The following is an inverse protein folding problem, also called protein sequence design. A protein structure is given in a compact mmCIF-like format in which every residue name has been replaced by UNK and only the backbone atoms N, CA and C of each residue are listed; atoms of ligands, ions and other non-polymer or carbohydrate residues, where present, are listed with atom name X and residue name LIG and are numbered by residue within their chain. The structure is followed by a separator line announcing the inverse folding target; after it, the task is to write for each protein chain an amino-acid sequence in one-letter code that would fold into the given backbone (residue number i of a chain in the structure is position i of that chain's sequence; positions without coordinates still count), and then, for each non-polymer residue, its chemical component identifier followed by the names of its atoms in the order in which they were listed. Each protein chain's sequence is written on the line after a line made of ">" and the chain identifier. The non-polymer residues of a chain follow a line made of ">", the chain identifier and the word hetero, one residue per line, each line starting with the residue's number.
data_IF_990176928530
#
_entry.id   IF_990176928530
#
_cell.length_a   1.000
_cell.length_b   1.000
_cell.length_c   1.000
_cell.angle_alpha   90.00
_cell.angle_beta   90.00
_cell.angle_gamma   90.00
#
_symmetry.space_group_name_H-M   'P 1'
#
loop_
_entity.id
_entity.type
_entity.pdbx_description
1 polymer ?
#
# COMPACT_ATOMS: atom_id res chain seq x y z
N UNK A 1 -20.76 -6.26 -0.96
CA UNK A 1 -20.89 -5.01 -1.52
C UNK A 1 -21.58 -5.45 -3.35
N UNK A 2 -22.52 -4.62 -3.68
CA UNK A 2 -22.90 -4.71 -4.71
C UNK A 2 -22.00 -4.06 -5.78
N UNK A 3 -22.13 -4.80 -7.36
CA UNK A 3 -21.13 -4.14 -8.35
C UNK A 3 -20.94 -2.24 -8.25
N UNK A 4 -22.14 -1.77 -8.46
CA UNK A 4 -22.35 -0.52 -8.16
C UNK A 4 -21.62 0.10 -7.10
N UNK A 5 -21.60 -0.27 -5.72
CA UNK A 5 -21.47 0.20 -4.95
C UNK A 5 -19.53 0.26 -4.80
N UNK A 6 -18.91 -0.88 -5.88
CA UNK A 6 -17.43 -1.37 -5.58
C UNK A 6 -17.01 -0.18 -6.48
N UNK A 7 -18.02 0.41 -7.69
CA UNK A 7 -17.44 1.08 -8.50
C UNK A 7 -17.66 2.23 -7.78
N UNK A 8 -18.53 2.94 -7.12
CA UNK A 8 -18.68 4.23 -6.53
C UNK A 8 -17.62 4.29 -5.66
N UNK A 9 -17.40 3.48 -4.37
CA UNK A 9 -16.26 3.58 -3.79
C UNK A 9 -15.17 3.79 -4.41
N UNK A 10 -14.73 2.58 -5.52
CA UNK A 10 -13.36 3.02 -6.36
C UNK A 10 -13.17 4.47 -7.47
N UNK A 11 -13.99 5.25 -7.64
CA UNK A 11 -14.27 6.71 -8.20
C UNK A 11 -13.97 7.48 -6.52
N UNK A 12 -14.69 7.41 -5.69
CA UNK A 12 -14.64 8.21 -4.56
C UNK A 12 -13.05 8.69 -4.31
N UNK A 13 -12.31 6.77 -4.11
CA UNK A 13 -10.83 6.86 -3.12
C UNK A 13 -9.96 6.73 -4.65
N UNK A 14 -10.22 7.01 -6.01
CA UNK A 14 -9.31 7.21 -6.83
C UNK A 14 -9.21 9.05 -6.93
N UNK A 15 -10.45 9.49 -6.92
CA UNK A 15 -9.99 11.06 -6.91
C UNK A 15 -9.91 11.59 -5.62
N UNK A 16 -9.90 11.03 -4.61
CA UNK A 16 -9.25 11.83 -3.01
C UNK A 16 -8.07 11.02 -3.37
N UNK A 17 -7.23 10.13 -4.17
CA UNK A 17 -6.29 9.88 -4.37
C UNK A 17 -5.12 10.26 -4.62
N UNK A 18 -5.80 10.97 -6.32
CA UNK A 18 -5.60 12.20 -7.03
C UNK A 18 -5.55 13.15 -6.61
N UNK A 19 -6.57 14.15 -5.77
CA UNK A 19 -6.57 14.95 -5.27
C UNK A 19 -5.58 15.60 -4.07
N UNK A 20 -5.06 14.29 -3.11
CA UNK A 20 -4.22 14.56 -2.14
C UNK A 20 -2.81 14.48 -2.75
N UNK A 21 -2.52 13.96 -3.93
CA UNK A 21 -1.20 14.15 -4.84
C UNK A 21 -0.94 15.43 -5.31
N UNK A 22 -2.04 16.23 -5.25
CA UNK A 22 -1.45 17.53 -6.31
C UNK A 22 -1.03 18.60 -4.80
N UNK A 23 -1.58 18.69 -3.21
CA UNK A 23 -0.64 19.17 -2.60
C UNK A 23 0.31 18.57 -2.25
N UNK A 24 1.70 19.61 -2.34
CA UNK A 24 2.80 19.29 -1.63
C UNK A 24 2.87 18.49 -0.22
N UNK A 25 3.02 17.55 0.14
CA UNK A 25 3.19 17.26 1.55
C UNK A 25 4.58 17.27 1.98
N UNK A 26 4.73 17.03 3.37
CA UNK A 26 5.71 16.03 4.02
C UNK A 26 6.84 15.28 3.45
N UNK A 27 7.77 14.99 2.68
CA UNK A 27 8.37 14.44 1.73
C UNK A 27 7.92 14.27 0.81
N UNK A 28 6.62 13.91 0.34
CA UNK A 28 6.21 13.30 -1.22
C UNK A 28 4.83 13.96 -1.28
N UNK A 29 3.94 13.65 -0.55
CA UNK A 29 2.60 13.93 -0.56
C UNK A 29 1.66 13.52 0.02
N UNK A 30 0.92 13.97 -0.06
CA UNK A 30 -0.48 13.61 1.21
C UNK A 30 -1.22 12.44 1.16
N UNK A 31 -0.80 11.84 -0.39
CA UNK A 31 -1.80 10.47 -0.76
C UNK A 31 -0.40 8.75 0.10
N UNK A 32 0.68 9.49 0.75
CA UNK A 32 1.24 7.84 1.83
C UNK A 32 0.37 7.71 3.03
N UNK A 33 -0.72 9.17 3.35
CA UNK A 33 -1.27 8.69 4.55
C UNK A 33 -2.93 7.89 4.37
N UNK A 34 -3.29 8.51 3.15
CA UNK A 34 -4.24 7.63 2.29
C UNK A 34 -4.16 5.90 2.00
N UNK A 35 -3.04 5.52 1.69
CA UNK A 35 -2.76 4.76 1.33
C UNK A 35 -3.36 2.96 2.25
N UNK A 36 -2.31 3.47 3.42
CA UNK A 36 -3.40 2.10 4.19
C UNK A 36 -4.71 2.28 4.44
N UNK A 37 -5.39 3.33 4.67
CA UNK A 37 -6.62 3.53 4.94
C UNK A 37 -7.77 2.92 3.44
N UNK A 38 -7.05 3.11 2.32
CA UNK A 38 -7.40 3.01 1.03
C UNK A 38 -7.72 1.02 1.21
N UNK A 39 -6.44 0.67 1.33
CA UNK A 39 -5.70 -0.47 1.64
C UNK A 39 -7.16 -1.27 2.57
N UNK A 40 -7.42 -0.27 3.81
CA UNK A 40 -8.08 -1.44 4.89
C UNK A 40 -9.36 -1.28 4.91
N UNK A 41 -9.76 -0.29 3.93
CA UNK A 41 -11.31 0.18 3.75
C UNK A 41 -11.84 -0.94 2.68
N UNK A 42 -11.28 -0.60 1.48
CA UNK A 42 -11.58 -1.56 -0.26
C UNK A 42 -10.45 -2.43 0.16
N UNK A 43 -10.16 -2.79 0.59
CA UNK A 43 -9.42 -4.30 0.75
C UNK A 43 -8.26 -4.22 -0.65
N UNK A 44 -7.52 -5.49 -0.76
CA UNK A 44 -6.34 -5.30 -1.39
C UNK A 44 -6.71 -5.36 -3.08
N UNK A 45 -7.56 -6.07 -3.65
CA UNK A 45 -7.72 -5.89 -4.74
C UNK A 45 -9.06 -3.99 -5.30
N UNK A 46 -9.54 -3.89 -4.59
CA UNK A 46 -10.52 -2.60 -5.11
C UNK A 46 -9.63 -1.90 -4.29
N UNK A 47 -8.90 -1.68 -3.25
CA UNK A 47 -8.05 -0.20 -3.18
C UNK A 47 -6.82 -0.47 -4.21
N UNK A 48 -6.53 -1.29 -4.80
CA UNK A 48 -5.54 -1.44 -5.81
C UNK A 48 -5.57 -0.46 -6.86
N UNK A 49 -6.95 -1.16 -7.58
CA UNK A 49 -7.26 -0.19 -8.72
C UNK A 49 -7.78 1.27 -8.11
N UNK A 50 -8.00 1.44 -7.00
CA UNK A 50 -8.70 2.55 -6.77
C UNK A 50 -6.95 3.50 -7.04
N UNK A 51 -5.91 3.00 -6.10
CA UNK A 51 -5.27 3.69 -5.97
C UNK A 51 -4.60 3.65 -7.33
N UNK A 52 -3.87 2.67 -8.32
CA UNK A 52 -3.88 2.96 -9.94
C UNK A 52 -4.27 4.25 -10.34
N UNK A 53 -5.60 4.25 -10.25
CA UNK A 53 -6.68 4.93 -11.21
C UNK A 53 -6.23 6.61 -10.86
N UNK A 54 -6.11 6.83 -9.43
CA UNK A 54 -5.94 7.82 -9.19
C UNK A 54 -4.44 8.32 -9.26
N UNK A 55 -3.59 7.60 -8.61
CA UNK A 55 -2.12 7.79 -9.17
C UNK A 55 -2.03 8.11 -10.67
N UNK A 56 -2.57 7.21 -11.35
CA UNK A 56 -2.39 7.40 -12.98
C UNK A 56 -2.87 9.36 -13.01
N UNK A 57 -4.07 9.66 -12.63
CA UNK A 57 -5.00 11.38 -13.18
C UNK A 57 -4.26 12.17 -12.53
N UNK A 58 -3.62 11.58 -11.27
CA UNK A 58 -2.60 12.75 -10.56
C UNK A 58 -1.40 13.43 -11.43
N UNK A 59 -0.95 12.61 -12.35
CA UNK A 59 -0.23 12.35 -12.63
C UNK A 59 -0.04 12.86 -14.09
N UNK A 60 -0.91 12.50 -15.09
CA UNK A 60 -1.65 13.40 -15.94
C UNK A 60 -1.52 14.60 -15.36
N UNK A 61 -1.83 15.02 -14.58
CA UNK A 61 -1.99 16.57 -13.85
C UNK A 61 -1.31 17.27 -13.70
N UNK A 62 -0.33 16.33 -12.87
CA UNK A 62 1.04 17.08 -12.31
C UNK A 62 2.45 15.87 -12.61
N UNK A 63 2.64 16.20 -13.58
CA UNK A 63 3.58 15.04 -13.80
C UNK A 63 4.99 15.07 -12.74
N UNK A 64 5.26 14.00 -12.60
CA UNK A 64 6.86 14.20 -11.53
C UNK A 64 7.91 12.74 -11.79
N UNK A 65 8.72 12.95 -12.32
CA UNK A 65 9.71 12.46 -12.55
C UNK A 65 9.84 11.16 -11.86
N UNK A 66 9.24 11.06 -10.59
CA UNK A 66 9.27 9.58 -9.89
C UNK A 66 8.34 9.17 -10.35
N UNK A 67 7.51 8.63 -11.19
CA UNK A 67 6.45 8.10 -12.42
C UNK A 67 6.70 6.49 -11.37
N UNK A 68 7.22 5.57 -11.73
CA UNK A 68 7.24 4.20 -10.86
C UNK A 68 6.76 4.16 -9.35
N UNK A 69 7.00 5.51 -9.04
CA UNK A 69 5.90 5.33 -7.37
C UNK A 69 4.67 5.17 -7.45
N UNK A 70 4.14 5.87 -8.52
CA UNK A 70 2.53 6.28 -8.84
C UNK A 70 2.03 5.04 -9.79
N UNK A 71 2.78 4.38 -10.23
CA UNK A 71 2.32 2.80 -11.30
C UNK A 71 2.32 1.84 -10.33
N UNK A 72 3.67 1.75 -9.70
CA UNK A 72 4.12 0.38 -9.19
C UNK A 72 3.58 0.56 -7.32
N UNK A 73 4.62 1.61 -6.67
CA UNK A 73 4.63 1.45 -5.19
C UNK A 73 3.63 1.89 -4.48
N UNK A 74 2.55 2.97 -5.27
CA UNK A 74 1.38 3.20 -4.41
C UNK A 74 0.04 1.91 -4.44
N UNK A 75 -0.27 1.62 -5.69
CA UNK A 75 -1.20 0.35 -5.72
C UNK A 75 -0.37 -0.55 -4.96
N UNK A 76 0.73 -1.16 -4.93
CA UNK A 76 1.25 -2.02 -4.47
C UNK A 76 1.20 -2.29 -2.78
N UNK A 77 1.74 -0.76 -2.18
CA UNK A 77 1.58 -0.45 -1.16
C UNK A 77 0.27 -0.01 -0.62
N UNK A 78 -0.99 0.06 -1.22
CA UNK A 78 -2.29 -0.11 -0.67
C UNK A 78 -3.01 -1.87 -0.77
N UNK A 79 -2.08 -2.65 -1.77
CA UNK A 79 -2.46 -4.10 -1.99
C UNK A 79 -1.89 -4.24 -0.73
N UNK A 80 -0.51 -4.30 -0.19
CA UNK A 80 0.16 -4.94 1.25
C UNK A 80 -0.55 -4.32 2.15
N UNK A 81 -1.51 -2.80 2.23
CA UNK A 81 -2.02 -2.82 3.53
C UNK A 81 -3.30 -3.79 3.53
N UNK A 82 -4.15 -3.65 2.41
CA UNK A 82 -5.73 -4.47 2.47
C UNK A 82 -4.93 -6.22 2.79
N UNK A 83 -3.90 -6.80 2.15
CA UNK A 83 -3.93 -8.05 2.71
C UNK A 83 -3.26 -8.03 4.36
N UNK A 84 -3.05 -7.05 4.66
CA UNK A 84 -1.99 -6.79 6.02
C UNK A 84 -3.33 -6.95 7.33
N UNK A 85 -4.42 -5.77 6.99
CA UNK A 85 -5.95 -6.03 7.68
C UNK A 85 -6.58 -7.27 7.14
N UNK A 86 -6.23 -7.95 6.09
CA UNK A 86 -7.10 -9.48 6.10
C UNK A 86 -6.46 -10.75 6.96
N UNK A 87 -5.16 -10.47 7.06
CA UNK A 87 -4.16 -11.87 7.85
C UNK A 87 -3.72 -12.15 7.01
N UNK A 88 -3.63 -12.07 5.54
CA UNK A 88 -2.71 -12.65 4.35
C UNK A 88 -1.59 -12.10 4.78
N UNK A 89 -0.45 -12.78 5.81
CA UNK A 89 0.71 -12.36 5.71
C UNK A 89 1.72 -12.88 4.70
N UNK A 90 1.24 -14.16 3.70
CA UNK A 90 2.15 -15.03 3.29
C UNK A 90 2.34 -14.36 2.14
N UNK A 91 1.36 -13.72 1.46
CA UNK A 91 1.65 -13.33 0.20
C UNK A 91 2.16 -11.56 0.14
N UNK A 92 1.94 -11.19 1.46
CA UNK A 92 3.09 -9.65 2.18
C UNK A 92 4.40 -10.55 2.12
N UNK A 93 4.66 -11.15 2.67
CA UNK A 93 5.97 -11.83 2.69
C UNK A 93 6.63 -12.57 1.41
N UNK A 94 6.07 -12.90 0.79
CA UNK A 94 6.18 -13.37 -0.54
C UNK A 94 6.58 -11.68 -1.59
N UNK A 95 5.74 -10.62 -0.92
CA UNK A 95 5.99 -9.44 -2.45
C UNK A 95 7.15 -8.74 -1.95
N UNK A 96 6.95 -8.26 -0.24
CA UNK A 96 8.07 -8.19 0.09
C UNK A 96 9.28 -9.02 -0.47
N UNK A 97 9.31 -9.90 -0.20
CA UNK A 97 10.72 -10.79 -0.27
C UNK A 97 11.22 -10.73 -1.81
N UNK A 98 10.11 -10.69 -2.78
CA UNK A 98 10.59 -10.54 -4.26
C UNK A 98 11.32 -9.37 -4.14
N UNK A 99 10.66 -8.12 -3.48
CA UNK A 99 11.19 -6.50 -3.84
C UNK A 99 12.76 -6.55 -2.73
N UNK A 100 12.83 -7.35 -1.91
CA UNK A 100 14.22 -7.33 -0.88
C UNK A 100 14.99 -8.41 -1.75
N UNK A 101 14.97 -9.13 -2.51
CA UNK A 101 15.98 -10.13 -3.43
C UNK A 101 15.61 -9.59 -4.62
N UNK A 102 15.01 -8.38 -5.27
CA UNK A 102 15.40 -7.62 -6.04
C UNK A 102 16.69 -6.83 -5.66
N UNK A 103 16.57 -6.03 -4.70
CA UNK A 103 17.40 -4.95 -4.04
C UNK A 103 18.78 -5.39 -4.05
N UNK A 104 18.71 -7.00 -3.48
CA UNK A 104 19.90 -7.44 -3.27
C UNK A 104 21.08 -7.89 -4.70
N UNK A 105 19.81 -8.35 -5.24
CA UNK A 105 20.11 -8.47 -6.65
C UNK A 105 21.18 -7.56 -7.77
N UNK A 106 20.43 -6.25 -7.61
CA UNK A 106 20.79 -5.50 -8.10
C UNK A 106 21.99 -4.40 -7.37
N UNK A 107 23.13 -4.46 -8.30
CA UNK A 107 24.64 -3.72 -8.13
C UNK A 107 24.81 -2.48 -7.07
N UNK A 108 24.03 -2.01 -6.87
CA UNK A 108 23.81 -1.23 -5.85
C UNK A 108 23.09 -1.21 -4.46
N UNK A 109 22.26 -2.32 -4.60
CA UNK A 109 22.00 -2.84 -3.13
C UNK A 109 23.24 -3.69 -2.40
N UNK A 110 23.81 -4.27 -3.29
CA UNK A 110 25.22 -4.74 -2.69
C UNK A 110 26.19 -4.24 -2.74
N UNK A 111 26.26 -2.67 -2.92
CA UNK A 111 27.50 -1.45 -2.63
C UNK A 111 27.29 -0.91 -0.73
N UNK A 112 25.83 -1.00 -0.90
CA UNK A 112 25.26 -0.21 0.43
C UNK A 112 25.25 -1.29 1.84
N UNK A 113 26.23 -0.55 2.73
CA UNK A 113 25.89 -1.15 3.73
C UNK A 113 24.79 -1.82 4.22
N UNK A 114 24.51 -3.05 4.92
CA UNK A 114 23.61 -3.73 5.19
C UNK A 114 22.76 -2.86 6.64
N UNK A 115 23.46 -2.02 7.37
CA UNK A 115 22.72 -1.06 8.41
C UNK A 115 22.11 -0.29 7.68
N UNK A 116 21.88 0.10 6.51
CA UNK A 116 21.04 1.18 6.14
C UNK A 116 19.88 0.69 5.79
N UNK A 117 19.34 -1.00 5.69
CA UNK A 117 18.22 -1.36 5.51
C UNK A 117 17.87 -2.03 6.19
N UNK A 118 18.04 -1.62 8.28
CA UNK A 118 17.65 -2.64 8.65
C UNK A 118 16.38 -2.47 9.68
N UNK A 119 15.68 -1.36 9.04
CA UNK A 119 14.34 -0.78 8.88
C UNK A 119 13.38 -1.68 8.16
N UNK A 120 14.13 -1.99 6.65
CA UNK A 120 13.52 -2.92 5.77
C UNK A 120 13.54 -4.19 6.31
N UNK A 121 14.53 -4.93 7.05
CA UNK A 121 14.58 -5.99 7.36
C UNK A 121 13.85 -6.40 8.57
N UNK A 122 13.71 -5.25 9.76
CA UNK A 122 12.51 -5.53 10.66
C UNK A 122 11.49 -5.76 10.14
N UNK A 123 10.83 -4.73 9.29
CA UNK A 123 9.58 -4.57 8.82
C UNK A 123 9.22 -5.95 8.08
N UNK A 124 10.18 -6.49 7.58
CA UNK A 124 9.41 -7.92 6.70
C UNK A 124 9.49 -9.06 7.93
N UNK A 125 10.14 -8.81 9.05
CA UNK A 125 10.09 -9.92 10.18
C UNK A 125 8.82 -9.47 10.80
N UNK A 126 8.52 -8.51 11.06
CA UNK A 126 7.31 -7.62 11.28
C UNK A 126 6.06 -7.78 10.95
N UNK A 127 6.01 -8.23 9.86
CA UNK A 127 4.40 -8.85 8.74
C UNK A 127 3.78 -9.98 9.20
N UNK A 128 4.55 -10.59 9.93
CA UNK A 128 3.43 -11.81 10.34
C UNK A 128 2.94 -11.60 11.75
N UNK A 129 3.50 -11.72 12.98
CA UNK A 129 3.34 -10.64 13.78
C UNK A 129 2.06 -9.32 13.64
N UNK A 130 2.42 -8.53 12.89
CA UNK A 130 1.35 -7.55 13.06
C UNK A 130 0.36 -7.57 12.09
N UNK A 131 0.78 -8.89 10.97
CA UNK A 131 -0.70 -9.17 10.45
C UNK A 131 -2.09 -10.51 11.60
N UNK A 132 -1.19 -11.24 12.08
CA UNK A 132 -1.57 -11.99 13.47
C UNK A 132 -2.52 -10.89 14.57
N UNK A 133 -1.89 -9.74 14.74
CA UNK A 133 -2.21 -8.45 15.97
C UNK A 133 -3.48 -8.10 15.05
N UNK A 134 -3.25 -7.59 13.67
CA UNK A 134 -4.60 -6.86 12.90
C UNK A 134 -5.82 -7.69 13.28
N UNK A 135 -5.60 -9.28 12.66
CA UNK A 135 -6.45 -9.79 12.54
C UNK A 135 -7.23 -10.05 13.28
N UNK A 136 -6.94 -10.11 14.58
CA UNK A 136 -7.36 -10.40 16.08
C UNK A 136 -8.24 -9.32 16.39
N UNK A 137 -7.98 -7.94 16.27
CA UNK A 137 -8.52 -6.70 16.71
C UNK A 137 -9.84 -6.75 15.41
N UNK A 138 -9.61 -7.04 14.32
CA UNK A 138 -10.47 -6.95 13.59
C UNK A 138 -11.68 -7.87 14.12
N UNK A 139 -11.87 -9.28 13.98
CA UNK A 139 -12.46 -9.97 14.32
C UNK A 139 -12.86 -9.95 16.07
N UNK A 140 -12.36 -9.82 17.05
CA UNK A 140 -13.12 -8.64 18.34
C UNK A 140 -13.91 -7.48 18.11
N UNK A 141 -13.39 -6.99 17.10
CA UNK A 141 -14.35 -5.75 16.49
C UNK A 141 -15.76 -6.51 16.29
N UNK A 142 -15.61 -6.92 15.39
CA UNK A 142 -16.89 -7.76 14.47
C UNK A 142 -17.87 -8.14 15.42
N UNK A 143 -17.18 -8.98 16.55
CA UNK A 143 -17.80 -9.68 17.63
C UNK A 143 -18.45 -8.54 18.68
N UNK A 144 -18.25 -7.62 19.15
CA UNK A 144 -18.58 -6.83 19.86
C UNK A 144 -20.05 -5.76 19.18
N UNK A 145 -20.27 -5.85 17.49
CA UNK A 145 -21.37 -5.64 17.11
C UNK A 145 -22.30 -6.64 16.20
N UNK A 146 -22.26 -7.71 16.49
CA UNK A 146 -22.96 -8.70 16.34
C UNK A 146 -23.83 -9.46 17.14
#
# INVERSE_FOLDING_TARGET
>A
MQATQKIALTAVFAALHAFLFLPGGAWRSLVIYLMPIEGIVLGPSIGFVAALIGSAIARLIKSDIFWMFGIIAEPIGVAAAGLLAKGRWKEIQLIYGVMLGAYFLHPYGRMLPLWTILDLLVAFALVYPASKIGTRVWTEQTKKFA
#
